data_IF_311660452505
#
_entry.id   IF_311660452505
#
_cell.length_a   1.000
_cell.length_b   1.000
_cell.length_c   1.000
_cell.angle_alpha   90.00
_cell.angle_beta   90.00
_cell.angle_gamma   90.00
#
_symmetry.space_group_name_H-M   'P 1'
#
loop_
_entity.id
_entity.type
_entity.pdbx_description
1 polymer ?
#
# COMPACT_ATOMS: atom_id res chain seq x y z
N UNK A 1 -40.01 36.31 26.21
CA UNK A 1 -38.97 35.73 26.88
C UNK A 1 -39.54 34.23 26.91
N UNK A 2 -38.22 33.74 25.37
CA UNK A 2 -38.14 33.08 25.22
C UNK A 2 -37.08 32.22 26.07
N UNK A 3 -37.60 30.42 26.75
CA UNK A 3 -36.48 30.23 27.75
C UNK A 3 -36.07 29.15 26.24
N UNK A 4 -34.47 29.33 26.75
CA UNK A 4 -33.18 28.59 26.41
C UNK A 4 -33.34 27.12 26.32
N UNK A 5 -33.68 26.32 25.24
CA UNK A 5 -34.10 25.14 25.08
C UNK A 5 -32.56 24.51 25.85
N UNK A 6 -32.04 23.63 26.59
CA UNK A 6 -31.18 23.15 27.33
C UNK A 6 -31.47 21.81 26.61
N UNK A 7 -30.66 21.93 25.47
CA UNK A 7 -30.53 20.29 24.60
C UNK A 7 -29.90 19.21 25.95
N UNK A 8 -30.29 17.91 26.02
CA UNK A 8 -30.18 17.17 26.91
C UNK A 8 -28.73 16.65 26.47
N UNK A 9 -27.72 16.13 27.39
CA UNK A 9 -26.27 15.19 27.02
C UNK A 9 -26.71 14.72 26.37
N UNK A 10 -27.52 13.74 25.88
CA UNK A 10 -27.71 12.64 24.94
C UNK A 10 -28.46 13.49 23.54
N UNK A 11 -28.99 14.21 23.51
CA UNK A 11 -29.50 14.87 22.33
C UNK A 11 -28.13 15.48 21.64
N UNK A 12 -27.22 16.33 22.65
CA UNK A 12 -25.85 16.98 22.08
C UNK A 12 -25.15 15.99 21.51
N UNK A 13 -24.68 14.72 22.08
CA UNK A 13 -23.60 13.59 21.62
C UNK A 13 -24.76 12.97 20.50
N UNK A 14 -25.89 12.69 20.53
CA UNK A 14 -26.44 12.09 18.83
C UNK A 14 -26.33 13.60 17.60
N UNK A 15 -26.49 14.69 18.28
CA UNK A 15 -26.04 15.56 17.03
C UNK A 15 -24.98 15.91 16.72
N UNK A 16 -23.94 15.67 18.00
CA UNK A 16 -22.37 15.84 17.22
C UNK A 16 -21.77 14.72 16.78
N UNK A 17 -22.47 13.47 16.48
CA UNK A 17 -22.58 12.34 15.70
C UNK A 17 -23.26 12.44 14.34
N UNK A 18 -24.18 12.87 14.24
CA UNK A 18 -24.71 12.85 12.85
C UNK A 18 -24.03 14.13 12.29
N UNK A 19 -23.89 15.50 12.88
CA UNK A 19 -22.71 16.26 12.55
C UNK A 19 -21.47 15.53 12.09
N UNK A 20 -20.19 14.99 12.69
CA UNK A 20 -19.24 14.52 12.50
C UNK A 20 -19.66 13.30 11.24
N UNK A 21 -20.88 12.35 11.02
CA UNK A 21 -21.24 11.85 10.29
C UNK A 21 -21.50 12.27 8.53
N UNK A 22 -21.93 13.39 9.01
CA UNK A 22 -22.28 14.26 7.71
C UNK A 22 -21.47 14.97 7.04
N UNK A 23 -19.87 14.92 7.58
CA UNK A 23 -18.82 16.06 7.27
C UNK A 23 -18.19 15.50 5.80
N UNK A 24 -17.49 15.94 5.05
CA UNK A 24 -17.22 15.83 3.43
C UNK A 24 -15.83 14.43 3.92
N UNK A 25 -14.92 14.86 5.32
CA UNK A 25 -14.09 14.01 5.15
C UNK A 25 -14.51 12.69 5.61
N UNK A 26 -15.46 12.40 6.18
CA UNK A 26 -16.34 11.41 6.82
C UNK A 26 -16.90 10.70 5.70
N UNK A 27 -17.66 11.35 4.96
CA UNK A 27 -17.98 10.79 3.26
C UNK A 27 -16.96 10.21 2.22
N UNK A 28 -15.86 11.12 2.58
CA UNK A 28 -14.75 10.86 1.22
C UNK A 28 -14.06 9.43 1.74
N UNK A 29 -13.69 9.09 3.05
CA UNK A 29 -13.73 7.96 3.78
C UNK A 29 -14.38 7.08 3.51
N UNK A 30 -15.22 7.18 3.61
CA UNK A 30 -16.78 5.78 4.54
C UNK A 30 -17.42 5.32 3.17
N UNK A 31 -17.59 4.69 2.44
CA UNK A 31 -18.63 4.33 1.20
C UNK A 31 -20.25 4.83 1.89
N UNK A 32 -20.91 5.13 0.90
CA UNK A 32 -21.94 4.94 1.19
C UNK A 32 -22.18 3.97 0.86
N UNK A 33 -23.59 3.17 1.77
CA UNK A 33 -23.88 1.55 1.46
C UNK A 33 -23.22 0.51 2.87
N UNK A 34 -21.89 1.08 3.28
CA UNK A 34 -21.24 0.46 4.44
C UNK A 34 -22.54 0.07 5.51
N UNK A 35 -22.02 -0.89 6.37
CA UNK A 35 -23.04 -1.47 7.51
C UNK A 35 -23.45 -0.47 8.41
N UNK A 36 -22.42 1.04 8.17
CA UNK A 36 -23.30 1.97 9.14
C UNK A 36 -24.07 2.73 8.58
N UNK A 37 -24.34 3.04 7.32
CA UNK A 37 -25.19 4.11 6.24
C UNK A 37 -26.16 3.22 5.56
N UNK A 38 -27.25 2.86 6.07
CA UNK A 38 -28.68 2.32 5.54
C UNK A 38 -29.59 3.28 4.65
N UNK A 39 -29.78 3.32 3.07
CA UNK A 39 -30.52 3.81 2.58
C UNK A 39 -29.99 4.50 1.06
N UNK A 40 -29.08 3.74 0.31
CA UNK A 40 -28.59 4.97 -1.07
C UNK A 40 -29.07 4.22 -2.01
N UNK A 41 -29.47 4.78 -2.65
CA UNK A 41 -29.82 4.77 -4.39
C UNK A 41 -28.97 4.31 -5.22
N UNK A 42 -29.07 3.25 -5.43
CA UNK A 42 -27.80 2.64 -7.06
C UNK A 42 -28.14 2.89 -8.11
N UNK A 43 -28.05 3.92 -8.61
CA UNK A 43 -27.89 4.46 -9.75
C UNK A 43 -26.59 4.49 -10.51
N UNK A 44 -27.02 4.17 -12.04
CA UNK A 44 -25.33 4.25 -12.19
C UNK A 44 -24.41 5.62 -12.06
N UNK A 45 -25.44 6.83 -12.36
CA UNK A 45 -24.81 7.96 -11.89
C UNK A 45 -24.17 8.30 -10.66
N UNK A 46 -24.88 7.75 -9.81
CA UNK A 46 -24.61 7.92 -8.43
C UNK A 46 -23.53 7.28 -7.59
N UNK A 47 -23.43 5.57 -8.50
CA UNK A 47 -21.93 4.88 -8.44
C UNK A 47 -20.67 5.40 -8.78
N UNK A 48 -20.60 6.37 -9.48
CA UNK A 48 -19.46 7.16 -10.75
C UNK A 48 -19.16 8.24 -9.85
N UNK A 49 -19.76 9.28 -9.30
CA UNK A 49 -19.83 9.59 -8.40
C UNK A 49 -18.86 9.61 -6.82
N UNK A 50 -19.20 8.72 -6.23
CA UNK A 50 -19.17 7.94 -5.11
C UNK A 50 -17.50 7.52 -5.30
N UNK A 51 -16.99 6.80 -6.14
CA UNK A 51 -15.57 6.41 -6.98
C UNK A 51 -14.84 7.87 -7.25
N UNK A 52 -15.38 8.63 -7.98
CA UNK A 52 -14.49 9.74 -7.88
C UNK A 52 -14.56 11.19 -6.80
N UNK A 53 -15.08 10.63 -5.78
CA UNK A 53 -14.79 11.51 -4.66
C UNK A 53 -14.45 10.72 -3.07
N UNK A 54 -13.87 9.14 -3.66
CA UNK A 54 -13.43 8.59 -2.51
C UNK A 54 -12.02 8.30 -2.95
N UNK A 55 -10.65 8.98 -2.10
CA UNK A 55 -9.45 8.94 -2.45
C UNK A 55 -9.21 7.38 -2.65
N UNK A 56 -8.98 6.19 -1.62
CA UNK A 56 -8.82 4.96 -2.21
C UNK A 56 -9.57 4.57 -3.16
N UNK A 57 -10.59 4.58 -3.85
CA UNK A 57 -11.14 3.63 -4.75
C UNK A 57 -10.72 4.53 -6.09
N UNK A 58 -9.92 5.69 -5.90
CA UNK A 58 -9.19 5.87 -7.00
C UNK A 58 -7.24 5.32 -7.09
N UNK A 59 -7.16 4.98 -6.05
CA UNK A 59 -6.22 3.74 -6.14
C UNK A 59 -5.96 2.58 -6.47
N UNK A 60 -7.32 1.77 -6.14
CA UNK A 60 -7.69 0.45 -7.07
C UNK A 60 -8.55 0.23 -8.04
N UNK A 61 -7.81 -0.29 -9.21
CA UNK A 61 -9.11 -0.33 -10.36
C UNK A 61 -9.62 -1.51 -10.10
N UNK A 62 -10.65 -1.34 -10.57
CA UNK A 62 -12.44 -2.10 -10.01
C UNK A 62 -12.87 -3.20 -10.96
N UNK A 63 -11.81 -3.39 -11.67
CA UNK A 63 -11.96 -4.84 -13.19
C UNK A 63 -10.84 -5.11 -13.43
N UNK A 64 -10.43 -6.52 -12.78
CA UNK A 64 -9.49 -7.46 -13.92
C UNK A 64 -10.13 -8.46 -14.56
N UNK A 65 -10.20 -8.35 -15.26
CA UNK A 65 -11.05 -9.37 -16.29
C UNK A 65 -10.36 -10.51 -16.07
N UNK A 66 -11.60 -11.68 -16.13
CA UNK A 66 -10.72 -13.51 -15.54
C UNK A 66 -9.53 -13.77 -16.51
N UNK A 67 -9.64 -13.75 -17.73
CA UNK A 67 -8.35 -13.78 -18.91
C UNK A 67 -7.10 -13.66 -18.17
N UNK A 68 -6.65 -12.31 -17.85
CA UNK A 68 -5.71 -12.12 -17.83
C UNK A 68 -5.28 -12.46 -16.06
N UNK A 69 -5.53 -13.63 -16.06
CA UNK A 69 -5.58 -14.72 -14.68
C UNK A 69 -4.43 -15.80 -15.52
N UNK A 70 -4.27 -15.71 -16.43
CA UNK A 70 -3.11 -16.26 -17.41
C UNK A 70 -2.59 -15.40 -16.45
N UNK A 71 -1.42 -15.88 -15.42
CA UNK A 71 -0.69 -14.75 -14.51
C UNK A 71 0.54 -15.08 -14.76
N UNK A 72 0.69 -16.49 -14.91
CA UNK A 72 2.08 -17.05 -15.36
C UNK A 72 3.18 -16.12 -16.11
N UNK A 73 3.07 -15.55 -17.22
CA UNK A 73 3.83 -14.68 -17.95
C UNK A 73 3.68 -13.01 -17.93
N UNK A 74 2.69 -12.56 -17.55
CA UNK A 74 2.54 -10.81 -17.80
C UNK A 74 2.36 -10.52 -16.42
N UNK A 75 1.80 -10.89 -15.46
CA UNK A 75 1.85 -10.55 -13.93
C UNK A 75 2.91 -11.22 -13.50
N UNK A 76 3.77 -12.08 -13.70
CA UNK A 76 4.95 -12.45 -13.28
C UNK A 76 5.58 -12.08 -13.50
N UNK A 77 6.38 -10.79 -14.20
CA UNK A 77 7.54 -9.99 -14.34
C UNK A 77 6.74 -8.76 -13.50
N UNK A 78 6.40 -8.04 -13.39
CA UNK A 78 5.70 -6.76 -12.84
C UNK A 78 5.13 -7.43 -11.30
N UNK A 79 4.78 -8.36 -10.89
CA UNK A 79 4.57 -8.71 -9.56
C UNK A 79 6.17 -9.45 -8.82
N UNK A 80 6.25 -9.93 -9.91
CA UNK A 80 8.15 -10.54 -9.58
C UNK A 80 9.28 -9.11 -9.06
N UNK A 81 9.33 -8.42 -9.80
CA UNK A 81 10.10 -7.17 -9.62
C UNK A 81 9.39 -6.71 -8.45
N UNK A 82 8.02 -6.47 -8.19
CA UNK A 82 7.63 -6.19 -6.63
C UNK A 82 7.79 -7.00 -5.78
N UNK A 83 7.73 -7.75 -6.06
CA UNK A 83 8.53 -9.26 -4.77
C UNK A 83 9.92 -8.90 -4.57
N UNK A 84 10.51 -8.98 -5.76
CA UNK A 84 11.94 -8.54 -5.36
C UNK A 84 11.91 -7.39 -4.68
N UNK A 85 11.62 -6.38 -5.00
CA UNK A 85 11.69 -4.77 -4.39
C UNK A 85 11.53 -5.11 -3.08
N UNK A 86 10.28 -5.74 -2.31
CA UNK A 86 10.04 -5.79 -0.96
C UNK A 86 11.41 -6.44 -0.19
N UNK A 87 12.03 -7.88 -1.19
CA UNK A 87 12.54 -8.41 -0.55
C UNK A 87 13.80 -7.45 -0.62
N UNK A 88 14.23 -6.86 -1.36
CA UNK A 88 15.49 -5.82 -1.30
C UNK A 88 15.48 -4.96 -0.32
N UNK A 89 14.48 -4.35 0.03
CA UNK A 89 13.87 -3.28 1.00
C UNK A 89 14.34 -4.13 2.33
N UNK A 90 13.59 -5.42 2.45
CA UNK A 90 13.55 -5.76 3.83
C UNK A 90 15.53 -6.23 4.16
N UNK A 91 15.31 -7.14 3.61
CA UNK A 91 17.05 -7.25 3.23
C UNK A 91 18.07 -6.05 3.62
N UNK A 92 17.98 -4.98 3.16
CA UNK A 92 18.45 -3.71 2.94
C UNK A 92 18.41 -3.02 4.41
N UNK A 93 17.49 -3.14 4.61
CA UNK A 93 16.74 -2.40 6.17
C UNK A 93 17.85 -2.69 7.21
N UNK A 94 18.18 -4.34 7.07
CA UNK A 94 18.48 -5.57 7.98
C UNK A 94 20.05 -5.29 7.58
N UNK A 95 20.88 -4.75 6.81
CA UNK A 95 21.79 -4.34 6.62
C UNK A 95 22.45 -2.98 7.74
N UNK A 96 21.29 -2.17 7.10
CA UNK A 96 20.91 -0.93 7.51
C UNK A 96 21.26 -0.54 9.45
N UNK A 97 21.12 -1.65 9.99
CA UNK A 97 21.39 -1.79 11.27
C UNK A 97 22.56 -1.96 12.07
N UNK A 98 23.03 -2.55 11.05
CA UNK A 98 24.58 -3.31 11.48
C UNK A 98 26.18 -3.26 10.32
N UNK A 99 25.33 -1.54 9.90
CA UNK A 99 26.61 -1.19 8.98
C UNK A 99 26.67 0.80 9.07
N UNK A 100 27.91 0.82 9.81
CA UNK A 100 28.41 2.12 9.73
C UNK A 100 28.42 2.82 8.74
N UNK A 101 28.42 3.71 7.96
CA UNK A 101 28.49 4.89 7.16
C UNK A 101 30.22 5.49 6.69
N UNK A 102 31.27 4.81 7.36
CA UNK A 102 32.42 5.42 8.38
C UNK A 102 33.49 4.54 7.51
N UNK A 103 33.98 5.44 6.24
CA UNK A 103 35.20 4.41 5.51
C UNK A 103 36.38 3.64 6.67
N UNK A 104 36.90 4.21 7.67
CA UNK A 104 37.56 3.62 8.67
C UNK A 104 37.05 2.33 9.09
N UNK A 105 35.41 2.00 9.74
CA UNK A 105 34.84 0.75 10.36
C UNK A 105 34.23 -0.07 9.57
N UNK A 106 34.09 0.57 8.18
CA UNK A 106 33.26 -0.29 7.01
C UNK A 106 33.72 -1.94 7.02
N UNK A 107 35.49 -2.15 6.91
CA UNK A 107 35.52 -3.32 6.67
C UNK A 107 35.48 -4.38 8.11
N UNK A 108 35.26 -4.04 9.53
CA UNK A 108 35.29 -4.22 10.38
C UNK A 108 33.92 -4.73 10.62
N UNK A 109 32.99 -3.54 10.43
CA UNK A 109 31.28 -3.94 10.24
C UNK A 109 31.08 -4.68 9.34
N UNK A 110 31.44 -5.54 8.27
CA UNK A 110 30.93 -6.37 7.43
C UNK A 110 31.69 -7.69 8.06
N UNK A 111 32.92 -7.46 8.32
CA UNK A 111 33.60 -8.59 9.14
C UNK A 111 32.48 -9.64 9.86
N UNK A 112 32.15 -8.01 11.24
CA UNK A 112 31.24 -8.60 12.33
C UNK A 112 29.95 -9.40 11.79
N UNK A 113 29.09 -8.63 10.75
CA UNK A 113 28.23 -9.02 10.26
C UNK A 113 28.32 -10.47 9.19
N UNK A 114 29.42 -11.21 9.03
CA UNK A 114 29.66 -12.44 8.68
C UNK A 114 30.36 -13.39 9.95
N UNK A 115 30.69 -13.07 10.83
CA UNK A 115 31.04 -13.72 11.77
C UNK A 115 29.93 -14.08 12.66
N UNK A 116 29.26 -13.30 13.34
CA UNK A 116 28.77 -12.23 14.33
C UNK A 116 27.26 -12.77 14.34
N UNK A 117 26.94 -12.32 13.64
CA UNK A 117 25.82 -11.98 13.20
C UNK A 117 24.79 -13.39 12.25
N UNK A 118 24.09 -13.97 13.30
CA UNK A 118 23.29 -14.98 12.59
C UNK A 118 22.44 -14.84 11.61
N UNK A 119 22.62 -15.51 10.10
CA UNK A 119 22.39 -15.58 8.95
C UNK A 119 22.52 -14.28 8.39
N UNK A 120 23.86 -13.76 8.56
CA UNK A 120 24.44 -12.29 8.47
C UNK A 120 24.89 -12.47 6.89
N UNK A 121 25.79 -13.21 6.53
CA UNK A 121 26.52 -13.74 5.27
C UNK A 121 24.80 -14.39 4.36
N UNK A 122 24.21 -14.77 4.67
CA UNK A 122 22.67 -15.48 3.82
C UNK A 122 21.74 -14.02 3.67
N UNK A 123 21.95 -12.96 4.65
CA UNK A 123 21.14 -11.91 4.21
C UNK A 123 21.60 -11.03 3.02
N UNK A 124 23.09 -10.65 3.37
CA UNK A 124 24.21 -10.46 2.56
C UNK A 124 24.04 -10.49 0.87
N UNK A 125 24.15 -11.87 0.88
CA UNK A 125 24.00 -12.81 -0.32
C UNK A 125 22.79 -12.32 -1.00
N UNK A 126 21.50 -12.97 -0.08
CA UNK A 126 20.01 -12.69 -0.94
C UNK A 126 20.07 -11.27 -1.33
N UNK A 127 20.69 -10.12 -0.83
CA UNK A 127 20.53 -8.54 -1.29
C UNK A 127 21.13 -8.86 -2.34
N UNK A 128 22.35 -9.12 -2.73
CA UNK A 128 22.95 -8.94 -3.96
C UNK A 128 22.39 -8.95 -4.93
N UNK A 129 22.16 -11.28 -4.45
CA UNK A 129 21.02 -11.99 -6.03
C UNK A 129 19.68 -11.12 -5.94
N UNK A 130 19.03 -10.46 -5.40
CA UNK A 130 17.73 -10.27 -5.32
C UNK A 130 18.26 -8.38 -5.97
N UNK A 131 19.18 -7.65 -6.05
CA UNK A 131 19.20 -6.60 -6.72
C UNK A 131 19.53 -6.99 -8.25
N UNK A 132 20.53 -7.94 -8.76
CA UNK A 132 20.61 -8.07 -10.02
C UNK A 132 19.51 -9.11 -10.75
N UNK A 133 18.86 -9.99 -9.81
CA UNK A 133 17.26 -10.37 -10.30
C UNK A 133 16.13 -9.48 -10.44
N UNK A 134 16.40 -8.51 -9.46
CA UNK A 134 15.48 -6.97 -9.83
C UNK A 134 15.55 -6.24 -11.06
N UNK A 135 17.04 -6.48 -11.39
CA UNK A 135 17.21 -5.50 -12.64
C UNK A 135 16.95 -6.36 -13.50
N UNK A 136 17.06 -7.82 -13.87
CA UNK A 136 16.83 -8.46 -14.91
C UNK A 136 15.49 -8.69 -14.94
N UNK A 137 14.73 -8.78 -13.82
CA UNK A 137 13.09 -8.77 -14.11
C UNK A 137 12.36 -7.33 -14.52
N UNK A 138 13.23 -5.69 -13.87
CA UNK A 138 12.71 -5.12 -14.90
C UNK A 138 12.99 -5.27 -15.94
N UNK A 139 14.24 -5.22 -16.49
CA UNK A 139 14.64 -5.16 -18.26
C UNK A 139 13.67 -6.27 -19.15
N UNK A 140 13.09 -7.20 -18.36
CA UNK A 140 12.36 -8.08 -18.99
C UNK A 140 11.11 -7.88 -18.93
N UNK A 141 10.42 -6.58 -18.02
CA UNK A 141 9.09 -6.50 -17.99
C UNK A 141 9.25 -5.02 -19.08
N UNK A 142 9.88 -4.44 -19.05
CA UNK A 142 10.27 -3.62 -19.77
C UNK A 142 10.32 -3.93 -21.69
N UNK A 143 10.86 -4.88 -22.09
CA UNK A 143 11.21 -5.13 -23.11
C UNK A 143 9.65 -6.10 -23.89
N UNK A 144 8.90 -6.89 -22.33
CA UNK A 144 7.54 -7.48 -22.43
C UNK A 144 6.46 -6.25 -22.78
N UNK A 145 6.75 -5.09 -22.22
CA UNK A 145 5.56 -3.97 -22.39
C UNK A 145 5.72 -3.13 -24.01
N UNK A 146 7.10 -2.96 -24.26
CA UNK A 146 7.45 -2.88 -25.43
C UNK A 146 6.82 -3.95 -26.94
N UNK A 147 6.78 -5.01 -26.60
CA UNK A 147 6.73 -6.24 -27.79
C UNK A 147 4.97 -6.62 -27.43
N UNK A 148 4.24 -6.39 -26.13
CA UNK A 148 2.83 -6.81 -26.16
C UNK A 148 2.05 -5.32 -26.13
N UNK A 149 2.92 -4.19 -26.33
CA UNK A 149 2.25 -2.78 -26.40
C UNK A 149 1.37 -2.27 -27.14
#
# INVERSE_FOLDING_TARGET
MERPNKKTPQQRVTELVDKTQGSQAWNSIFRPGSVFRKGYTDSPRNRSYVIMNSVLYHLHPVKVKRHAVKVSYTLCLGGLSFFLFILLTITGIFLMFFYRPTAAQAWNDIYTLQTSVAFGLLVRNMHRWAAHLMVLAVFLHMARVFYHG
#
